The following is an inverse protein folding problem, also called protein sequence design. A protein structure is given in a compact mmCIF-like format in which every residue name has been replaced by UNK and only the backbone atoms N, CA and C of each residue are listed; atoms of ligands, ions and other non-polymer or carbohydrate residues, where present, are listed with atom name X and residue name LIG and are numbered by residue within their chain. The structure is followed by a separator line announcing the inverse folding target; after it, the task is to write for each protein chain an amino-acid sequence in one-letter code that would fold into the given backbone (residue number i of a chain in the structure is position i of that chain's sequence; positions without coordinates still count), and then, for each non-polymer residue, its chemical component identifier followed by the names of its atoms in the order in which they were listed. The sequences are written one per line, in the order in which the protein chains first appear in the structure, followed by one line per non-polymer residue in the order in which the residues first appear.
data_IF_153582906210
#
_entry.id   IF_153582906210
#
_cell.length_a   1.000
_cell.length_b   1.000
_cell.length_c   1.000
_cell.angle_alpha   90.00
_cell.angle_beta   90.00
_cell.angle_gamma   90.00
#
_symmetry.space_group_name_H-M   'P 1'
#
loop_
_entity.id
_entity.type
_entity.pdbx_description
1 polymer ?
#
# COMPACT_ATOMS: atom_id res chain seq x y z
N UNK A 1 44.16 -9.66 9.45
CA UNK A 1 43.88 -8.35 10.12
C UNK A 1 42.87 -8.06 9.42
N UNK A 2 41.22 -9.04 8.96
CA UNK A 2 40.39 -8.19 8.69
C UNK A 2 39.73 -7.35 9.75
N UNK A 3 39.33 -6.15 8.91
CA UNK A 3 38.86 -4.79 9.75
C UNK A 3 37.21 -5.51 9.80
N UNK A 4 36.83 -5.77 10.30
CA UNK A 4 35.19 -6.42 10.99
C UNK A 4 34.84 -5.52 11.32
N UNK A 5 34.31 -4.31 10.63
CA UNK A 5 33.76 -2.91 10.79
C UNK A 5 32.29 -3.76 11.45
N UNK A 6 32.49 -3.63 12.78
CA UNK A 6 31.36 -3.91 13.39
C UNK A 6 30.36 -2.79 13.53
N UNK A 7 30.00 -2.28 12.40
CA UNK A 7 28.86 -1.35 12.63
C UNK A 7 27.75 -1.10 13.67
N UNK A 8 28.16 -1.22 14.85
CA UNK A 8 26.56 -1.17 15.92
C UNK A 8 26.06 0.29 15.28
N UNK A 9 25.28 0.44 14.12
CA UNK A 9 24.73 1.16 13.94
C UNK A 9 23.08 0.97 13.89
N UNK A 10 22.32 2.21 14.04
CA UNK A 10 20.94 2.07 14.16
C UNK A 10 20.46 1.09 12.81
N UNK A 11 19.56 0.09 13.69
CA UNK A 11 19.13 -0.96 12.94
C UNK A 11 17.58 -1.40 13.22
N UNK A 12 16.57 -1.17 12.65
CA UNK A 12 15.23 -1.67 12.59
C UNK A 12 14.40 -2.28 11.35
N UNK A 13 13.52 -3.60 11.26
CA UNK A 13 12.63 -3.87 10.60
C UNK A 13 11.78 -3.19 9.56
N UNK A 14 12.07 -3.18 8.13
CA UNK A 14 11.44 -2.24 7.40
C UNK A 14 9.60 -2.19 8.27
N UNK A 15 9.16 -3.33 8.30
CA UNK A 15 7.86 -3.19 9.12
C UNK A 15 7.91 -1.88 9.99
N UNK A 16 8.83 -2.04 11.49
CA UNK A 16 8.74 -0.97 12.00
C UNK A 16 8.75 0.39 11.43
N UNK A 17 9.76 1.13 10.32
CA UNK A 17 9.74 1.84 9.42
C UNK A 17 8.16 2.31 8.66
N UNK A 18 7.59 1.28 8.23
CA UNK A 18 6.23 1.56 7.69
C UNK A 18 4.89 2.07 8.98
N UNK A 19 5.27 1.36 9.97
CA UNK A 19 4.30 1.50 11.05
C UNK A 19 4.76 3.02 11.69
N UNK A 20 6.24 3.15 12.14
CA UNK A 20 6.45 4.66 12.49
C UNK A 20 6.20 5.84 11.30
N UNK A 21 6.49 5.71 10.10
CA UNK A 21 5.51 6.38 8.40
C UNK A 21 4.42 6.58 8.60
N UNK A 22 3.30 5.16 9.03
CA UNK A 22 1.95 5.38 8.77
C UNK A 22 1.46 6.49 9.89
N UNK A 23 2.26 6.32 11.16
CA UNK A 23 1.46 7.14 12.65
C UNK A 23 2.21 8.71 12.33
N UNK A 24 2.95 8.79 11.25
CA UNK A 24 3.27 10.17 11.18
C UNK A 24 2.22 10.50 9.87
N UNK A 25 2.20 9.80 9.02
CA UNK A 25 0.91 10.02 7.95
C UNK A 25 -0.39 10.81 8.93
N UNK A 26 -0.58 9.67 10.15
CA UNK A 26 -1.76 10.61 10.54
C UNK A 26 -1.87 11.78 11.19
N UNK A 27 -0.42 11.55 11.86
CA UNK A 27 0.04 13.02 12.28
C UNK A 27 -0.12 14.45 11.71
N UNK A 28 0.34 13.90 10.57
CA UNK A 28 0.73 15.01 9.39
C UNK A 28 -0.50 15.55 8.77
N UNK A 29 -1.94 14.13 8.75
CA UNK A 29 -2.97 14.69 8.56
C UNK A 29 -3.74 15.22 9.28
N UNK A 30 -3.90 14.85 10.34
CA UNK A 30 -4.42 15.63 11.27
C UNK A 30 -3.86 17.10 11.36
N UNK A 31 -2.49 17.21 11.56
CA UNK A 31 -2.15 18.84 11.91
C UNK A 31 -2.32 19.49 10.22
N UNK A 32 -2.64 19.22 9.18
CA UNK A 32 -3.58 19.43 8.47
C UNK A 32 -5.14 20.10 8.52
N UNK A 33 -5.65 19.39 9.52
CA UNK A 33 -7.01 19.62 9.71
C UNK A 33 -7.26 20.55 10.67
N UNK A 34 -6.43 20.75 11.42
CA UNK A 34 -5.75 21.61 12.61
C UNK A 34 -5.24 22.82 12.54
N UNK A 35 -4.48 23.53 11.26
CA UNK A 35 -3.87 24.09 10.47
C UNK A 35 -5.04 24.89 9.15
N UNK A 36 -5.58 23.93 8.59
CA UNK A 36 -6.36 24.10 7.57
C UNK A 36 -8.02 24.40 7.77
N UNK A 37 -8.67 23.65 8.57
CA UNK A 37 -9.77 23.55 9.41
C UNK A 37 -10.18 22.77 8.44
N UNK A 38 -11.63 22.09 9.37
CA UNK A 38 -12.64 21.21 7.83
C UNK A 38 -13.61 22.02 7.45
N UNK A 39 -13.84 21.86 6.17
CA UNK A 39 -14.64 23.14 5.76
C UNK A 39 -15.59 22.59 5.03
N UNK A 40 -15.81 21.36 4.61
CA UNK A 40 -16.07 20.54 3.61
C UNK A 40 -15.99 19.18 3.71
N UNK A 41 -17.06 18.41 2.92
CA UNK A 41 -17.08 17.21 3.36
C UNK A 41 -15.79 16.27 2.57
N UNK A 42 -14.78 17.07 1.87
CA UNK A 42 -13.76 16.65 1.04
C UNK A 42 -13.06 16.05 1.89
N UNK A 43 -12.79 17.25 3.39
CA UNK A 43 -11.54 16.75 4.26
C UNK A 43 -12.41 15.73 4.88
N UNK A 44 -13.11 15.72 5.86
CA UNK A 44 -13.79 14.67 6.30
C UNK A 44 -13.45 13.25 5.58
N UNK A 45 -14.19 13.23 4.26
CA UNK A 45 -14.02 11.66 3.68
C UNK A 45 -12.45 11.67 3.34
N UNK A 46 -11.59 12.38 2.42
CA UNK A 46 -10.34 12.39 3.16
C UNK A 46 -9.39 11.61 3.92
N UNK A 47 -9.92 12.53 5.23
CA UNK A 47 -9.31 11.59 6.71
C UNK A 47 -9.91 10.33 7.00
N UNK A 48 -11.00 10.19 6.70
CA UNK A 48 -11.83 8.65 7.11
C UNK A 48 -10.95 7.98 6.05
N UNK A 49 -11.35 7.82 5.00
CA UNK A 49 -10.17 6.88 4.01
C UNK A 49 -8.82 6.90 4.24
N UNK A 50 -8.23 8.01 4.37
CA UNK A 50 -6.58 7.56 4.58
C UNK A 50 -5.92 7.38 6.01
N UNK A 51 -6.75 7.98 6.83
CA UNK A 51 -6.49 7.52 8.66
C UNK A 51 -7.20 6.38 8.74
N UNK A 52 -7.86 6.00 8.27
CA UNK A 52 -8.80 4.36 8.23
C UNK A 52 -7.81 3.55 7.52
N UNK A 53 -7.48 3.51 6.42
CA UNK A 53 -6.56 2.69 6.07
C UNK A 53 -5.10 3.01 6.81
N UNK A 54 -4.67 3.79 7.25
CA UNK A 54 -3.15 3.93 8.09
C UNK A 54 -4.05 2.92 9.71
N UNK A 55 -4.63 3.04 10.16
CA UNK A 55 -5.18 2.54 11.41
C UNK A 55 -5.46 1.18 10.93
N UNK A 56 -5.64 1.02 10.03
CA UNK A 56 -6.61 -0.97 9.62
C UNK A 56 -4.77 -1.12 9.52
N UNK A 57 -3.76 -0.63 8.88
CA UNK A 57 -2.52 -1.24 8.76
C UNK A 57 -1.68 -1.78 10.33
N UNK A 58 -1.81 -0.60 11.24
CA UNK A 58 -1.30 -1.02 12.73
C UNK A 58 -2.29 -2.15 13.39
N UNK A 59 -3.86 -2.39 13.02
CA UNK A 59 -4.73 -2.80 13.51
C UNK A 59 -4.10 -4.13 13.11
N UNK A 60 -4.28 -4.50 12.06
CA UNK A 60 -4.43 -5.67 11.18
C UNK A 60 -3.05 -6.35 12.02
N UNK A 61 -1.59 -5.97 12.22
CA UNK A 61 -0.59 -7.05 12.68
C UNK A 61 -1.00 -7.52 14.35
N UNK A 62 -2.33 -6.87 14.98
CA UNK A 62 -2.68 -7.62 16.34
C UNK A 62 -3.43 -8.24 15.79
N UNK A 63 -4.51 -7.73 14.81
CA UNK A 63 -5.56 -9.31 14.73
C UNK A 63 -4.52 -10.32 14.35
N UNK A 64 -3.75 -10.66 13.07
CA UNK A 64 -3.28 -11.41 12.24
C UNK A 64 -1.86 -10.97 12.87
N UNK A 65 -0.81 -11.76 14.23
CA UNK A 65 0.46 -11.64 14.35
C UNK A 65 1.30 -12.75 13.64
N UNK A 66 1.28 -13.21 13.19
CA UNK A 66 1.32 -14.69 11.99
C UNK A 66 1.92 -14.45 11.27
N UNK A 67 0.88 -12.72 10.29
CA UNK A 67 1.44 -11.72 9.24
C UNK A 67 2.64 -11.36 9.39
N UNK A 68 2.64 -10.77 10.46
CA UNK A 68 3.63 -9.55 11.14
C UNK A 68 5.31 -10.37 11.14
N UNK A 69 5.25 -11.67 11.24
CA UNK A 69 6.55 -12.77 11.07
C UNK A 69 6.88 -12.99 9.58
N UNK A 70 5.73 -12.55 8.74
CA UNK A 70 6.49 -13.02 7.14
C UNK A 70 6.76 -11.70 6.44
N UNK A 71 6.18 -10.25 7.17
CA UNK A 71 6.12 -9.25 6.63
C UNK A 71 7.28 -8.10 6.49
N UNK A 72 7.97 -7.42 5.50
CA UNK A 72 9.20 -6.75 5.90
C UNK A 72 10.31 -6.84 6.98
N UNK A 73 10.44 -7.88 6.98
CA UNK A 73 11.34 -8.99 8.04
C UNK A 73 12.82 -7.84 7.93
N UNK A 74 13.70 -8.05 6.68
CA UNK A 74 14.84 -6.98 6.50
C UNK A 74 15.00 -6.02 7.26
N UNK A 75 15.84 -6.42 7.89
CA UNK A 75 16.71 -5.19 8.82
C UNK A 75 17.46 -3.94 7.39
N UNK A 76 16.77 -2.90 7.92
CA UNK A 76 17.44 -1.43 7.44
C UNK A 76 18.20 -0.40 8.67
N UNK A 77 19.05 -0.15 7.51
CA UNK A 77 19.70 1.51 8.79
C UNK A 77 19.29 2.36 7.98
N UNK A 78 19.84 3.44 8.85
CA UNK A 78 19.09 4.85 9.26
C UNK A 78 18.99 5.78 8.09
N UNK A 79 19.46 5.34 7.00
CA UNK A 79 19.91 6.18 5.47
C UNK A 79 17.99 5.49 4.64
N UNK A 80 17.96 4.26 4.83
CA UNK A 80 16.38 3.58 4.41
C UNK A 80 15.74 3.89 5.24
N UNK A 81 15.67 4.11 6.82
CA UNK A 81 14.65 4.30 7.56
C UNK A 81 13.86 6.28 7.31
N UNK A 82 14.83 6.82 7.07
CA UNK A 82 14.30 8.21 6.46
C UNK A 82 13.63 8.02 5.02
N UNK A 83 14.30 7.50 4.43
CA UNK A 83 13.25 7.49 3.20
C UNK A 83 12.40 7.23 3.26
N UNK A 84 11.77 5.98 4.14
CA UNK A 84 10.54 5.42 4.22
C UNK A 84 9.63 6.56 4.98
N UNK A 85 9.77 7.37 5.83
CA UNK A 85 9.62 8.63 6.52
C UNK A 85 9.25 9.84 5.60
N UNK A 86 9.93 9.61 4.91
CA UNK A 86 9.75 10.69 3.73
C UNK A 86 8.88 10.54 2.94
N UNK A 87 8.89 9.20 2.33
CA UNK A 87 7.95 8.90 1.24
C UNK A 87 6.81 8.65 1.50
N UNK A 88 6.60 7.25 3.02
CA UNK A 88 5.27 6.81 3.04
C UNK A 88 5.03 7.79 4.67
N UNK A 89 5.49 8.49 5.32
CA UNK A 89 5.44 9.49 6.47
C UNK A 89 4.95 10.86 5.71
N UNK A 90 5.62 11.56 5.19
CA UNK A 90 5.35 12.62 4.30
C UNK A 90 4.55 12.72 2.67
N UNK A 91 5.22 12.06 1.88
CA UNK A 91 5.03 12.24 0.48
C UNK A 91 3.51 11.42 0.52
N UNK A 92 3.48 10.67 0.74
CA UNK A 92 1.61 9.95 0.98
C UNK A 92 0.77 10.80 1.65
N UNK A 93 0.96 12.09 2.13
CA UNK A 93 0.32 13.18 2.85
C UNK A 93 -0.35 14.14 1.48
N UNK A 94 0.75 13.74 0.34
CA UNK A 94 0.30 14.94 -0.50
C UNK A 94 -1.00 14.90 -1.26
N UNK A 95 -1.58 14.02 -1.80
CA UNK A 95 -3.29 14.06 -1.91
C UNK A 95 -3.93 14.85 -0.59
N UNK A 96 -3.39 14.76 0.75
CA UNK A 96 -4.30 14.89 1.90
C UNK A 96 -3.93 16.77 1.82
N UNK A 97 -3.01 17.24 1.70
CA UNK A 97 -2.62 18.75 1.30
C UNK A 97 -3.10 18.82 0.09
N UNK A 98 -3.27 18.23 -1.31
CA UNK A 98 -4.64 18.99 -1.92
C UNK A 98 -5.76 18.97 -1.79
N UNK A 99 -6.20 17.69 -0.96
CA UNK A 99 -7.80 17.57 -0.42
C UNK A 99 -7.96 19.00 0.43
N UNK A 100 -7.26 19.10 1.54
CA UNK A 100 -7.71 20.58 2.25
C UNK A 100 -6.92 22.08 2.04
N UNK A 101 -6.43 21.98 0.66
CA UNK A 101 -6.55 22.99 -0.15
C UNK A 101 -6.99 23.23 -1.32
N UNK A 102 -7.82 22.67 -1.61
CA UNK A 102 -8.84 22.42 -2.71
C UNK A 102 -10.14 23.17 -2.45
N UNK A 103 -10.17 24.65 -2.76
CA UNK A 103 -11.15 25.86 -2.99
C UNK A 103 -12.62 25.21 -3.38
N UNK A 104 -12.20 23.68 -4.74
CA UNK A 104 -13.22 23.83 -5.44
C UNK A 104 -14.79 22.77 -4.54
N UNK A 105 -15.73 23.19 -4.50
CA UNK A 105 -16.45 21.90 -3.83
C UNK A 105 -16.33 20.71 -4.15
N UNK A 106 -16.77 19.36 -3.40
CA UNK A 106 -16.54 18.49 -3.59
C UNK A 106 -17.74 17.51 -4.29
N UNK A 107 -17.26 17.54 -5.98
CA UNK A 107 -18.33 16.70 -6.61
C UNK A 107 -19.13 15.39 -6.11
N UNK A 108 -20.01 15.30 -6.20
CA UNK A 108 -20.98 13.89 -6.13
C UNK A 108 -20.21 12.87 -7.31
N UNK A 109 -19.42 13.17 -8.61
CA UNK A 109 -19.06 12.10 -8.93
C UNK A 109 -17.38 11.75 -8.12
N UNK A 110 -17.18 12.54 -7.49
CA UNK A 110 -15.58 12.41 -6.82
C UNK A 110 -16.18 11.41 -6.03
N UNK A 111 -17.17 11.66 -5.03
CA UNK A 111 -17.49 10.40 -3.78
C UNK A 111 -18.09 9.54 -4.48
N UNK A 112 -19.02 9.24 -5.62
CA UNK A 112 -18.95 7.88 -6.66
C UNK A 112 -18.13 7.10 -6.75
N UNK A 113 -16.93 7.93 -7.08
CA UNK A 113 -16.45 6.53 -8.00
C UNK A 113 -15.43 7.04 -6.79
N UNK A 114 -14.58 7.30 -6.28
CA UNK A 114 -13.83 6.99 -4.76
C UNK A 114 -14.40 6.50 -3.76
N UNK A 115 -15.24 6.52 -3.51
CA UNK A 115 -15.80 5.15 -2.03
C UNK A 115 -15.83 3.84 -2.71
N UNK A 116 -16.55 3.50 -3.63
CA UNK A 116 -16.13 2.05 -4.62
C UNK A 116 -14.69 1.45 -4.92
N UNK A 117 -13.79 2.64 -5.13
CA UNK A 117 -12.62 2.51 -4.93
C UNK A 117 -12.04 1.77 -4.24
N UNK A 118 -11.96 2.23 -2.67
CA UNK A 118 -11.43 2.64 -1.56
C UNK A 118 -12.17 1.08 -1.20
N UNK A 119 -13.64 0.97 -1.01
CA UNK A 119 -13.84 -0.39 -0.47
C UNK A 119 -13.59 -1.47 -1.01
N UNK A 120 -13.42 -1.22 -2.02
CA UNK A 120 -13.16 -2.46 -3.36
C UNK A 120 -11.80 -3.07 -3.25
N UNK A 121 -11.08 -2.00 -3.11
CA UNK A 121 -9.39 -1.61 -3.19
C UNK A 121 -9.23 -2.87 -1.79
N UNK A 122 -9.82 -2.02 -0.74
CA UNK A 122 -9.94 -2.54 0.84
C UNK A 122 -10.21 -3.93 0.57
N UNK A 123 -10.91 -4.49 0.38
CA UNK A 123 -11.88 -5.81 0.47
C UNK A 123 -10.56 -6.57 -0.26
N UNK A 124 -10.42 -6.72 -1.78
CA UNK A 124 -9.44 -7.30 -2.44
C UNK A 124 -8.15 -7.49 -1.93
N UNK A 125 -7.39 -6.21 -1.47
CA UNK A 125 -6.15 -6.61 -0.90
C UNK A 125 -6.21 -6.95 0.30
N UNK A 126 -7.13 -7.16 1.48
CA UNK A 126 -7.62 -7.68 2.60
C UNK A 126 -7.71 -9.15 2.18
N UNK A 127 -8.85 -9.42 1.54
CA UNK A 127 -8.87 -11.06 1.27
C UNK A 127 -7.68 -11.62 0.09
N UNK A 128 -7.30 -10.81 -0.58
CA UNK A 128 -6.01 -11.55 -1.19
C UNK A 128 -4.69 -12.07 -0.37
N UNK A 129 -4.67 -11.24 0.51
CA UNK A 129 -3.69 -11.28 1.97
C UNK A 129 -4.30 -12.27 2.47
N UNK A 130 -5.22 -12.46 3.49
CA UNK A 130 -5.78 -13.74 3.98
C UNK A 130 -5.87 -15.15 3.36
N UNK A 131 -6.05 -15.06 2.03
CA UNK A 131 -6.41 -16.37 1.71
C UNK A 131 -4.57 -16.56 1.07
N UNK A 132 -3.88 -15.94 0.99
CA UNK A 132 -2.18 -16.13 0.52
C UNK A 132 -1.72 -16.86 1.76
N UNK A 133 -2.38 -16.20 2.78
CA UNK A 133 -2.02 -16.47 4.60
C UNK A 133 -1.98 -17.45 4.59
N UNK A 134 -3.69 -17.91 4.62
CA UNK A 134 -4.25 -19.15 4.58
C UNK A 134 -3.57 -20.41 4.41
N UNK A 135 -3.27 -19.99 2.86
CA UNK A 135 -2.97 -21.11 1.81
C UNK A 135 -1.40 -21.68 2.42
N UNK A 136 -0.73 -20.51 2.79
CA UNK A 136 0.62 -20.65 3.01
C UNK A 136 1.48 -21.69 4.53
N UNK A 137 0.30 -21.33 5.34
CA UNK A 137 -0.11 -22.19 6.58
C UNK A 137 -0.38 -23.39 6.44
N UNK A 138 -0.76 -23.83 5.73
CA UNK A 138 -1.01 -25.46 4.84
C UNK A 138 0.21 -25.83 4.17
N UNK A 139 -0.16 -25.25 3.21
CA UNK A 139 1.39 -25.76 2.11
C UNK A 139 2.27 -25.07 1.59
N UNK A 140 3.31 -24.73 1.65
CA UNK A 140 4.49 -23.98 0.77
C UNK A 140 4.16 -23.95 -0.93
N UNK A 141 2.72 -23.99 -1.36
CA UNK A 141 2.55 -24.80 -2.91
C UNK A 141 2.12 -22.66 -3.45
N UNK A 142 2.12 -22.83 -4.44
CA UNK A 142 1.98 -21.60 -5.34
C UNK A 142 0.39 -21.22 -5.12
N UNK A 143 -0.33 -19.97 -4.71
CA UNK A 143 -1.51 -19.64 -4.76
C UNK A 143 -1.87 -19.40 -5.93
N UNK A 144 -2.86 -20.16 -7.08
CA UNK A 144 -3.46 -19.31 -7.95
C UNK A 144 -4.61 -19.51 -8.12
N UNK A 145 -5.39 -19.81 -7.39
CA UNK A 145 -7.10 -20.04 -6.89
C UNK A 145 -7.73 -18.66 -6.31
N UNK A 146 -9.21 -19.07 -6.35
CA UNK A 146 -10.20 -17.54 -6.09
C UNK A 146 -9.20 -16.49 -6.43
N UNK A 147 -9.18 -15.15 -5.25
CA UNK A 147 -9.26 -14.09 -5.86
C UNK A 147 -7.77 -13.90 -6.77
N UNK A 148 -6.84 -15.00 -6.26
CA UNK A 148 -5.59 -14.73 -7.19
C UNK A 148 -5.64 -15.40 -8.33
N UNK A 149 -6.82 -16.29 -8.84
CA UNK A 149 -6.47 -16.86 -10.22
C UNK A 149 -6.62 -16.33 -11.44
N UNK A 150 -6.77 -14.74 -12.13
CA UNK A 150 -7.55 -13.97 -12.96
C UNK A 150 -5.97 -13.19 -12.66
N UNK A 151 -5.54 -12.27 -11.24
CA UNK A 151 -4.56 -11.43 -11.60
C UNK A 151 -3.39 -11.73 -10.76
N UNK A 152 -1.99 -12.10 -10.84
CA UNK A 152 -0.89 -12.35 -9.84
C UNK A 152 -0.33 -11.48 -8.80
N UNK A 153 -1.11 -10.35 -8.87
CA UNK A 153 -0.75 -9.21 -7.69
C UNK A 153 -1.94 -8.36 -7.79
N UNK A 154 -2.72 -9.48 -7.43
CA UNK A 154 -4.35 -8.56 -6.96
C UNK A 154 -4.31 -8.40 -6.17
N UNK A 155 -3.12 -8.15 -4.29
CA UNK A 155 -3.37 -7.48 -3.99
C UNK A 155 -2.95 -6.31 -4.00
N UNK A 156 -1.76 -5.77 -4.98
CA UNK A 156 -1.62 -4.48 -5.42
C UNK A 156 -2.70 -3.55 -6.53
N UNK A 157 -3.11 -4.56 -7.03
CA UNK A 157 -4.38 -3.39 -7.61
C UNK A 157 -5.38 -3.52 -6.77
N UNK A 158 -5.28 -3.78 -5.94
CA UNK A 158 -6.31 -3.53 -4.64
C UNK A 158 -5.62 -2.30 -3.79
N UNK A 159 -4.68 -2.30 -3.77
CA UNK A 159 -3.33 -0.88 -2.87
C UNK A 159 -3.83 0.14 -3.92
N UNK A 160 -3.78 0.19 -5.34
CA UNK A 160 -3.78 1.07 -6.36
C UNK A 160 -5.11 2.03 -6.14
N UNK A 161 -6.06 0.93 -6.14
CA UNK A 161 -7.31 1.52 -6.13
C UNK A 161 -7.44 2.24 -4.94
N UNK A 162 -6.54 1.93 -3.72
CA UNK A 162 -6.62 2.89 -2.47
C UNK A 162 -6.37 4.18 -2.92
N UNK A 163 -5.31 4.06 -3.21
CA UNK A 163 -4.68 5.30 -3.59
C UNK A 163 -5.02 6.41 -4.58
N UNK A 164 -5.58 5.55 -5.54
CA UNK A 164 -6.85 6.20 -6.26
C UNK A 164 -7.67 6.97 -5.84
N UNK A 165 -8.29 6.27 -4.77
CA UNK A 165 -9.71 6.94 -4.44
C UNK A 165 -9.25 8.27 -3.88
N UNK A 166 -7.99 8.51 -3.25
CA UNK A 166 -7.21 9.64 -2.36
C UNK A 166 -7.26 10.53 -3.36
N UNK A 167 -6.61 10.42 -4.50
CA UNK A 167 -6.51 10.94 -5.75
C UNK A 167 -7.65 12.18 -5.81
N UNK A 168 -8.80 10.98 -6.10
CA UNK A 168 -9.65 11.67 -6.64
C UNK A 168 -10.58 12.42 -5.46
N UNK A 169 -10.65 11.86 -4.31
CA UNK A 169 -11.34 13.06 -2.96
C UNK A 169 -10.53 13.99 -3.09
N UNK A 170 -9.09 14.27 -3.26
CA UNK A 170 -8.65 15.46 -3.48
C UNK A 170 -8.97 16.48 -4.63
N UNK A 171 -8.83 15.90 -5.70
CA UNK A 171 -9.96 16.68 -6.67
C UNK A 171 -8.85 17.81 -7.46
N UNK A 172 -7.56 17.10 -7.33
CA UNK A 172 -6.53 17.87 -8.22
C UNK A 172 -5.34 16.68 -8.42
N UNK A 173 -5.21 16.98 -9.95
CA UNK A 173 -4.27 16.13 -11.15
C UNK A 173 -2.97 15.88 -10.27
N UNK A 174 -2.31 16.48 -9.98
CA UNK A 174 -0.99 16.34 -8.87
C UNK A 174 -1.14 15.16 -7.82
N UNK A 175 -2.10 14.80 -7.11
CA UNK A 175 -2.79 13.97 -6.76
C UNK A 175 -2.64 13.18 -7.09
N UNK A 176 -2.38 12.30 -8.35
CA UNK A 176 -2.33 10.80 -9.12
C UNK A 176 -0.93 10.61 -9.07
N UNK A 177 0.16 11.73 -8.84
CA UNK A 177 1.36 11.40 -8.25
C UNK A 177 2.00 10.49 -7.78
N UNK A 178 1.17 10.37 -6.73
CA UNK A 178 1.12 9.19 -5.25
C UNK A 178 0.80 7.99 -5.95
N UNK A 179 -0.06 7.43 -6.41
CA UNK A 179 -0.36 6.13 -6.90
C UNK A 179 0.47 5.79 -8.54
N UNK A 180 1.07 6.75 -9.38
CA UNK A 180 1.87 6.91 -10.44
C UNK A 180 3.14 6.50 -10.00
N UNK A 181 3.70 7.01 -8.51
CA UNK A 181 4.99 6.64 -8.20
C UNK A 181 4.69 5.06 -7.63
N UNK A 182 3.90 4.98 -6.82
CA UNK A 182 3.72 3.46 -6.62
C UNK A 182 3.35 2.10 -7.61
N UNK A 183 2.79 2.75 -9.26
CA UNK A 183 3.08 1.80 -10.05
C UNK A 183 3.90 1.66 -10.70
N UNK A 184 5.35 2.70 -10.41
CA UNK A 184 6.53 2.80 -11.29
C UNK A 184 7.32 1.50 -10.01
N UNK A 185 7.09 1.42 -8.79
CA UNK A 185 8.10 1.05 -7.52
C UNK A 185 7.27 -0.40 -7.76
N UNK A 186 5.88 -0.64 -7.79
CA UNK A 186 5.45 -1.80 -8.33
C UNK A 186 6.13 -2.77 -9.47
N UNK A 187 6.14 -2.10 -10.67
CA UNK A 187 6.85 -2.40 -11.76
C UNK A 187 8.18 -3.53 -11.29
N UNK A 188 8.92 -2.66 -10.57
CA UNK A 188 10.06 -3.26 -10.64
C UNK A 188 10.03 -4.94 -9.48
N UNK A 189 8.94 -4.37 -8.49
CA UNK A 189 8.82 -5.49 -7.25
C UNK A 189 8.55 -6.58 -8.20
N UNK A 190 7.78 -6.33 -8.87
CA UNK A 190 6.57 -7.54 -10.07
C UNK A 190 7.91 -8.23 -10.87
N UNK A 191 8.59 -7.56 -11.10
CA UNK A 191 9.57 -8.61 -11.95
C UNK A 191 10.46 -8.87 -11.73
N UNK A 192 11.20 -8.83 -10.11
CA UNK A 192 11.98 -9.68 -9.32
C UNK A 192 10.76 -10.89 -8.52
N UNK A 193 9.57 -10.57 -8.14
CA UNK A 193 8.88 -11.63 -7.46
C UNK A 193 8.41 -12.59 -8.57
N UNK A 194 8.46 -12.29 -9.85
CA UNK A 194 8.04 -13.65 -10.90
C UNK A 194 9.06 -13.96 -11.09
N UNK A 195 10.20 -13.42 -11.52
CA UNK A 195 10.92 -14.40 -11.07
C UNK A 195 11.56 -15.21 -10.39
N UNK A 196 11.66 -15.30 -9.43
CA UNK A 196 11.83 -15.83 -7.84
C UNK A 196 10.46 -16.91 -8.04
N UNK A 197 9.68 -16.48 -8.70
CA UNK A 197 8.34 -17.50 -8.48
C UNK A 197 8.31 -18.18 -9.98
N UNK A 198 8.57 -18.46 -10.97
CA UNK A 198 9.39 -18.87 -12.26
C UNK A 198 10.24 -20.04 -11.67
N UNK A 199 11.18 -19.43 -10.89
CA UNK A 199 12.17 -20.26 -10.56
C UNK A 199 11.57 -21.31 -9.28
N UNK A 200 11.31 -21.21 -8.44
CA UNK A 200 10.42 -22.09 -7.33
C UNK A 200 9.15 -22.76 -7.31
N UNK A 201 8.23 -22.52 -8.66
CA UNK A 201 7.36 -22.99 -9.00
C UNK A 201 7.16 -23.34 -10.51
N UNK A 202 7.36 -24.41 -10.70
CA UNK A 202 7.27 -25.17 -12.23
C UNK A 202 5.73 -24.87 -12.94
N UNK A 203 4.90 -24.69 -11.88
CA UNK A 203 3.29 -24.55 -12.52
C UNK A 203 3.05 -23.32 -13.07
N UNK A 204 3.97 -21.92 -12.76
CA UNK A 204 3.99 -21.04 -13.11
C UNK A 204 4.29 -20.35 -14.06
N UNK A 205 4.65 -20.85 -14.85
CA UNK A 205 4.57 -21.05 -16.31
C UNK A 205 2.89 -21.10 -17.09
N UNK A 206 2.36 -21.90 -16.23
CA UNK A 206 0.62 -22.12 -16.72
C UNK A 206 0.02 -21.29 -16.15
N UNK A 207 0.15 -20.75 -14.99
CA UNK A 207 -0.87 -19.54 -14.31
C UNK A 207 -0.67 -18.84 -15.15
N UNK A 208 1.00 -18.11 -15.48
CA UNK A 208 1.10 -16.44 -16.27
C UNK A 208 0.14 -16.82 -17.70
N UNK A 209 0.11 -17.98 -18.22
CA UNK A 209 -1.37 -18.07 -19.35
C UNK A 209 -2.23 -17.83 -19.32
N UNK A 210 -2.42 -18.08 -17.72
CA UNK A 210 -4.17 -17.75 -17.40
C UNK A 210 -4.43 -16.18 -16.91
N UNK A 211 -3.87 -15.48 -16.36
CA UNK A 211 -3.71 -14.57 -15.25
C UNK A 211 -3.50 -13.61 -16.04
N UNK A 212 -4.04 -11.97 -15.72
CA UNK A 212 -3.08 -10.57 -15.77
C UNK A 212 -2.26 -10.83 -15.08
N UNK A 213 -1.23 -9.79 -14.76
CA UNK A 213 -0.08 -9.38 -14.05
C UNK A 213 -0.34 -8.73 -12.88
N UNK A 214 -1.31 -7.66 -13.45
CA UNK A 214 -1.83 -6.20 -12.37
C UNK A 214 -2.92 -5.78 -12.54
N UNK A 215 -3.08 -5.57 -13.91
CA UNK A 215 -4.46 -4.96 -14.22
C UNK A 215 -5.52 -6.30 -15.13
N UNK A 216 -6.38 -6.82 -14.67
CA UNK A 216 -7.55 -7.26 -15.47
C UNK A 216 -7.60 -7.39 -16.56
N UNK A 217 -7.87 -8.26 -17.46
CA UNK A 217 -7.36 -8.18 -19.01
C UNK A 217 -6.81 -7.23 -20.21
N UNK A 218 -5.73 -6.25 -19.30
CA UNK A 218 -5.34 -5.67 -20.11
C UNK A 218 -3.59 -5.33 -19.88
N UNK A 219 -3.36 -5.94 -18.40
CA UNK A 219 -1.83 -6.35 -18.07
C UNK A 219 -1.84 -7.58 -17.34
#
# INVERSE_FOLDING_TARGET
METASNSSGFQVTQLTAINVAKTVTILCLIALALIYGINDYRQVIYLCLHIGYCLWWLLEQWLFPQRRQQLFTEKIGMPVFILVILFVGIFYCLPGYLAFTNSNPISYWSVAIALPLYIFGSLINTGADVQKMTAKSKENSLVKDGIWRSVRHVNYLGDLMRYTSFSVIAGNLWAFALPGIIILLYLQRINEKEQTMAAKYPEFVAYQQKSSRLIPWIW
#
